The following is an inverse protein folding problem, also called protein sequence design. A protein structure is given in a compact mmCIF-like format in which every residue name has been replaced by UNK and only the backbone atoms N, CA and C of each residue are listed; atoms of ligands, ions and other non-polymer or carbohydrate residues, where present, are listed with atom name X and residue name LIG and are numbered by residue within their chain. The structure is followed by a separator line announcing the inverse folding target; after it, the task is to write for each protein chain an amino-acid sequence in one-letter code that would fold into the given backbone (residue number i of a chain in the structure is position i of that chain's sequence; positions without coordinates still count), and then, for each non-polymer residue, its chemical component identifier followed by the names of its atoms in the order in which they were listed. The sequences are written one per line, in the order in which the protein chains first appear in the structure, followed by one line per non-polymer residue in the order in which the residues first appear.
data_IF_624108205430
#
_entry.id   IF_624108205430
#
_cell.length_a   1.000
_cell.length_b   1.000
_cell.length_c   1.000
_cell.angle_alpha   90.00
_cell.angle_beta   90.00
_cell.angle_gamma   90.00
#
_symmetry.space_group_name_H-M   'P 1'
#
loop_
_entity.id
_entity.type
_entity.pdbx_description
1 polymer ?
#
# COMPACT_ATOMS: atom_id res chain seq x y z
N UNK A 1 19.38 -17.30 16.11
CA UNK A 1 19.20 -16.37 15.78
C UNK A 1 20.33 -15.61 15.79
N UNK A 2 20.73 -14.94 14.13
CA UNK A 2 21.63 -14.13 13.93
C UNK A 2 22.01 -12.93 14.64
N UNK A 3 22.72 -12.43 15.41
CA UNK A 3 23.28 -10.68 16.03
C UNK A 3 22.15 -9.69 14.56
N UNK A 4 21.99 -9.84 13.79
CA UNK A 4 21.23 -9.27 12.05
C UNK A 4 19.78 -9.27 12.32
N UNK A 5 20.00 -10.78 12.40
CA UNK A 5 18.12 -10.96 12.53
C UNK A 5 17.33 -10.10 14.00
N UNK A 6 18.36 -10.52 15.02
CA UNK A 6 17.97 -9.47 16.10
C UNK A 6 17.72 -8.24 16.11
N UNK A 7 18.64 -7.22 14.84
CA UNK A 7 18.52 -6.09 15.05
C UNK A 7 17.67 -5.71 14.11
N UNK A 8 17.28 -6.75 13.27
CA UNK A 8 15.92 -6.93 11.93
C UNK A 8 14.67 -6.04 12.87
N UNK A 9 14.63 -7.11 13.86
CA UNK A 9 13.76 -7.49 14.64
C UNK A 9 13.02 -6.36 15.46
N UNK A 10 14.14 -5.23 16.10
CA UNK A 10 14.10 -4.41 16.42
C UNK A 10 14.14 -2.81 15.87
N UNK A 11 14.49 -3.20 14.96
CA UNK A 11 14.17 -1.90 13.54
C UNK A 11 12.79 -1.94 13.47
N UNK A 12 12.32 -3.04 13.22
CA UNK A 12 10.73 -3.25 12.88
C UNK A 12 9.99 -2.48 13.71
N UNK A 13 10.19 -3.46 15.34
CA UNK A 13 9.20 -2.81 16.52
C UNK A 13 9.38 -1.45 16.14
N UNK A 14 10.62 -0.75 16.45
CA UNK A 14 10.74 0.50 16.81
C UNK A 14 9.91 1.39 15.52
N UNK A 15 10.03 0.92 14.05
CA UNK A 15 9.01 1.47 12.96
C UNK A 15 7.77 1.77 13.23
N UNK A 16 7.31 0.09 13.95
CA UNK A 16 5.61 0.07 14.48
C UNK A 16 5.28 0.95 15.09
N UNK A 17 6.37 1.72 16.53
CA UNK A 17 6.32 2.41 17.04
C UNK A 17 6.46 4.23 17.00
N UNK A 18 6.40 4.15 15.78
CA UNK A 18 6.69 5.48 14.58
C UNK A 18 8.30 6.31 15.23
N UNK A 19 8.94 5.26 16.24
CA UNK A 19 10.40 5.75 16.48
C UNK A 19 11.24 5.88 15.27
N UNK A 20 11.26 6.78 14.32
CA UNK A 20 11.76 6.67 12.78
C UNK A 20 12.86 6.51 12.76
N UNK A 21 13.68 7.68 13.65
CA UNK A 21 15.34 7.36 13.70
C UNK A 21 15.98 6.74 14.77
N UNK A 22 15.52 5.75 15.31
CA UNK A 22 15.97 4.39 16.32
C UNK A 22 15.93 3.66 15.05
N UNK A 23 14.76 3.36 13.95
CA UNK A 23 14.64 2.42 13.57
C UNK A 23 15.51 2.46 11.73
N UNK A 24 15.79 3.88 11.48
CA UNK A 24 16.75 3.71 10.49
C UNK A 24 18.02 3.33 10.60
N UNK A 25 18.78 3.89 11.99
CA UNK A 25 19.48 3.43 12.56
C UNK A 25 20.07 2.29 12.66
N UNK A 26 19.05 1.85 13.17
CA UNK A 26 19.12 -0.36 13.34
C UNK A 26 19.00 -0.72 11.34
N UNK A 27 18.18 -0.13 10.73
CA UNK A 27 18.16 -0.50 9.32
C UNK A 27 19.33 -0.64 8.88
N UNK A 28 20.27 0.97 8.96
CA UNK A 28 21.72 1.22 8.42
C UNK A 28 22.73 -0.02 8.83
N UNK A 29 22.59 -0.44 10.33
CA UNK A 29 23.56 -1.32 11.04
C UNK A 29 23.40 -2.76 10.01
N UNK A 30 22.12 -2.88 9.61
CA UNK A 30 21.78 -4.58 9.24
C UNK A 30 22.46 -4.38 7.12
N UNK A 31 21.58 -3.35 6.27
CA UNK A 31 22.40 -3.05 5.33
C UNK A 31 24.02 -3.01 5.20
N UNK A 32 24.79 -2.56 5.97
CA UNK A 32 25.97 -2.20 5.83
C UNK A 32 26.94 -3.89 6.95
N UNK A 33 25.79 -4.36 7.65
CA UNK A 33 26.80 -5.88 7.81
C UNK A 33 26.50 -7.18 7.41
N UNK A 34 25.32 -6.89 6.25
CA UNK A 34 24.38 -7.87 5.67
C UNK A 34 25.80 -8.57 4.69
N UNK A 35 26.52 -9.63 4.95
CA UNK A 35 27.91 -10.36 4.26
C UNK A 35 27.55 -10.60 2.61
N UNK A 36 26.23 -10.72 2.14
CA UNK A 36 25.96 -10.91 0.95
C UNK A 36 24.99 -9.72 0.52
N UNK A 37 24.61 -8.63 -0.40
CA UNK A 37 23.52 -8.00 -0.72
C UNK A 37 22.86 -9.17 -1.23
N UNK A 38 22.73 -10.28 -0.95
CA UNK A 38 21.69 -11.34 -1.57
C UNK A 38 20.95 -11.93 -0.14
N UNK A 39 21.24 -11.65 1.04
CA UNK A 39 20.41 -12.41 2.45
C UNK A 39 19.28 -11.49 2.28
N UNK A 40 18.33 -12.52 2.99
CA UNK A 40 16.82 -11.62 3.40
C UNK A 40 17.03 -10.83 4.48
N UNK A 41 17.74 -10.94 5.41
CA UNK A 41 18.35 -9.83 5.97
C UNK A 41 18.51 -8.18 5.40
N UNK A 42 19.39 -8.44 4.51
CA UNK A 42 19.65 -6.74 3.34
C UNK A 42 18.40 -6.36 2.89
N UNK A 43 17.94 -7.38 2.25
CA UNK A 43 16.46 -7.05 1.53
C UNK A 43 15.43 -6.37 2.60
N UNK A 44 15.01 -7.22 3.72
CA UNK A 44 14.20 -6.47 4.45
C UNK A 44 14.36 -4.98 5.06
N UNK A 45 15.99 -5.33 5.70
CA UNK A 45 16.34 -3.66 6.37
C UNK A 45 16.38 -2.62 4.97
N UNK A 46 16.93 -3.06 3.94
CA UNK A 46 16.48 -1.88 2.73
C UNK A 46 15.04 -1.32 2.49
N UNK A 47 14.07 -2.54 2.54
CA UNK A 47 12.81 -2.03 2.46
C UNK A 47 12.32 -1.07 3.53
N UNK A 48 12.62 -1.52 4.69
CA UNK A 48 12.12 -0.82 6.18
C UNK A 48 13.17 0.59 6.27
N UNK A 49 14.00 1.11 5.41
CA UNK A 49 14.71 1.94 5.37
C UNK A 49 14.02 2.80 4.22
N UNK A 50 13.94 2.27 3.18
CA UNK A 50 12.70 3.10 2.04
C UNK A 50 11.89 3.56 3.26
N UNK A 51 10.67 2.62 3.60
CA UNK A 51 9.78 3.13 4.63
C UNK A 51 9.79 4.34 5.15
N UNK A 52 10.86 4.28 6.09
CA UNK A 52 11.47 5.15 7.20
C UNK A 52 11.98 6.58 6.21
N UNK A 53 12.33 6.70 4.63
CA UNK A 53 12.26 7.45 3.96
C UNK A 53 11.90 8.04 3.48
N UNK A 54 9.97 7.35 2.82
CA UNK A 54 8.82 7.89 2.89
C UNK A 54 8.53 8.59 3.97
N UNK A 55 8.51 8.03 5.25
CA UNK A 55 7.67 8.45 5.94
C UNK A 55 8.35 9.73 6.79
N UNK A 56 9.67 10.32 5.97
CA UNK A 56 10.52 11.79 6.39
C UNK A 56 10.68 12.37 5.21
N UNK A 57 9.54 11.81 4.44
CA UNK A 57 9.24 12.97 3.03
C UNK A 57 10.77 12.79 2.53
N UNK A 58 11.58 12.03 2.46
CA UNK A 58 12.74 11.82 1.50
C UNK A 58 12.70 11.06 0.04
N UNK A 59 11.53 11.28 -0.17
CA UNK A 59 11.46 10.53 -1.27
C UNK A 59 12.32 10.38 -2.26
N UNK A 60 13.42 11.08 -2.84
CA UNK A 60 14.41 10.60 -3.47
C UNK A 60 15.40 9.49 -2.73
N UNK A 61 15.66 8.99 -1.82
CA UNK A 61 16.67 8.27 -0.83
C UNK A 61 15.53 6.67 -0.98
N UNK A 62 14.45 7.40 -0.99
CA UNK A 62 13.31 5.95 -0.69
C UNK A 62 13.35 5.21 -2.04
N UNK A 63 13.60 6.53 -3.21
CA UNK A 63 13.19 5.65 -4.85
C UNK A 63 14.60 5.14 -4.62
N UNK A 64 15.93 5.27 -4.79
CA UNK A 64 16.91 4.82 -5.12
C UNK A 64 16.92 3.63 -4.38
N UNK A 65 16.48 3.44 -3.13
CA UNK A 65 16.65 2.20 -2.28
C UNK A 65 15.79 1.53 -2.91
N UNK A 66 14.37 1.64 -3.30
CA UNK A 66 13.70 0.58 -3.89
C UNK A 66 14.36 -0.06 -5.65
N UNK A 67 14.83 1.19 -6.00
CA UNK A 67 15.55 0.51 -7.36
C UNK A 67 16.33 -0.53 -7.15
N UNK A 68 17.51 -0.30 -5.84
CA UNK A 68 17.95 -1.29 -5.65
C UNK A 68 18.17 -2.80 -5.55
N UNK A 69 16.43 -2.30 -4.57
CA UNK A 69 15.59 -3.79 -4.39
C UNK A 69 15.02 -4.14 -5.86
N UNK A 70 14.83 -4.03 -6.76
CA UNK A 70 14.29 -4.33 -7.78
C UNK A 70 15.89 -4.84 -8.51
N UNK A 71 16.66 -4.19 -8.69
CA UNK A 71 18.24 -4.93 -9.27
C UNK A 71 18.12 -5.98 -8.77
N UNK A 72 17.92 -6.03 -7.53
CA UNK A 72 18.20 -7.18 -6.47
C UNK A 72 17.07 -7.98 -6.75
N UNK A 73 16.11 -8.33 -7.16
CA UNK A 73 14.64 -8.68 -7.23
C UNK A 73 14.85 -9.30 -8.71
N UNK A 74 15.26 -8.61 -9.69
CA UNK A 74 15.67 -9.09 -11.10
C UNK A 74 17.00 -9.96 -10.87
N UNK A 75 17.69 -10.02 -10.67
CA UNK A 75 19.27 -10.49 -10.31
C UNK A 75 19.08 -12.13 -9.82
N UNK A 76 17.97 -12.18 -8.95
CA UNK A 76 17.30 -13.60 -8.65
C UNK A 76 16.28 -14.14 -9.35
N UNK A 77 15.71 -13.67 -10.01
CA UNK A 77 14.37 -13.88 -11.05
C UNK A 77 13.30 -14.01 -9.77
N UNK A 78 13.12 -13.29 -8.95
CA UNK A 78 12.18 -13.03 -8.30
C UNK A 78 11.04 -12.32 -8.50
N UNK A 79 9.92 -12.44 -9.69
CA UNK A 79 8.85 -12.46 -9.92
C UNK A 79 8.20 -11.61 -8.75
N UNK A 80 8.08 -12.36 -7.70
CA UNK A 80 6.76 -11.63 -6.86
C UNK A 80 7.95 -10.36 -6.02
N UNK A 81 8.96 -10.28 -5.59
CA UNK A 81 10.11 -9.44 -5.34
C UNK A 81 9.72 -8.21 -6.58
N UNK A 82 9.98 -8.66 -7.32
CA UNK A 82 9.91 -7.66 -9.00
C UNK A 82 8.18 -6.27 -8.15
N UNK A 83 7.37 -7.76 -8.07
CA UNK A 83 6.19 -7.30 -8.27
C UNK A 83 5.82 -6.09 -6.84
N UNK A 84 6.20 -6.84 -5.56
CA UNK A 84 6.14 -5.89 -4.45
C UNK A 84 7.31 -5.16 -4.84
N UNK A 85 8.09 -4.81 -5.25
CA UNK A 85 9.23 -3.20 -5.42
C UNK A 85 8.54 -2.32 -6.63
N UNK A 86 7.82 -3.05 -7.61
CA UNK A 86 6.59 -2.01 -8.59
C UNK A 86 5.98 -1.38 -7.70
N UNK A 87 5.06 -1.59 -6.93
CA UNK A 87 4.11 -1.46 -5.74
C UNK A 87 4.69 -0.40 -5.24
N UNK A 88 5.73 -0.89 -4.65
CA UNK A 88 6.17 0.26 -3.85
C UNK A 88 6.63 1.63 -4.38
N UNK A 89 7.33 1.83 -5.38
CA UNK A 89 8.07 2.73 -6.60
C UNK A 89 6.42 3.51 -7.03
N UNK A 90 5.38 2.64 -6.92
CA UNK A 90 3.80 3.34 -7.02
C UNK A 90 3.63 4.06 -6.39
N UNK A 91 3.82 3.65 -4.74
CA UNK A 91 3.30 4.59 -3.50
C UNK A 91 4.49 5.54 -3.19
N UNK A 92 5.61 5.32 -4.02
CA UNK A 92 6.57 6.63 -4.31
C UNK A 92 5.71 8.10 -4.41
N UNK A 93 5.78 7.56 -6.05
CA UNK A 93 5.51 8.52 -6.86
C UNK A 93 3.85 9.04 -6.43
N UNK A 94 3.10 8.46 -6.42
CA UNK A 94 1.61 8.76 -5.54
C UNK A 94 1.90 9.39 -4.35
N UNK A 95 2.62 9.13 -3.26
CA UNK A 95 2.96 10.25 -2.28
C UNK A 95 3.46 11.80 -2.78
N UNK A 96 4.99 11.37 -3.59
CA UNK A 96 5.41 12.92 -4.29
C UNK A 96 4.11 13.57 -4.67
N UNK A 97 3.14 13.16 -5.29
CA UNK A 97 2.26 13.57 -6.39
C UNK A 97 2.25 13.77 -7.72
N UNK A 98 3.26 12.74 -8.11
CA UNK A 98 3.92 12.52 -9.88
C UNK A 98 2.95 10.86 -9.83
N UNK A 99 1.57 11.42 -10.25
CA UNK A 99 0.20 10.75 -10.59
C UNK A 99 0.51 9.62 -11.66
N UNK A 100 0.87 10.44 -12.95
CA UNK A 100 0.71 9.34 -14.08
C UNK A 100 2.36 8.33 -13.75
N UNK A 101 3.41 8.71 -12.94
CA UNK A 101 4.16 8.13 -12.94
C UNK A 101 4.01 6.84 -12.02
N UNK A 102 2.95 6.99 -10.96
CA UNK A 102 2.45 6.24 -10.10
C UNK A 102 2.11 4.76 -11.02
N UNK A 103 0.90 5.29 -11.82
CA UNK A 103 0.02 4.90 -12.64
C UNK A 103 0.82 3.97 -13.29
N UNK A 104 2.23 4.48 -13.83
CA UNK A 104 3.05 3.49 -14.59
C UNK A 104 3.77 1.87 -13.92
N UNK A 105 4.10 2.40 -12.39
CA UNK A 105 4.67 1.68 -11.84
C UNK A 105 3.05 0.85 -11.16
N UNK A 106 2.30 0.67 -11.05
CA UNK A 106 1.10 -0.02 -10.54
C UNK A 106 0.25 -0.98 -11.74
N UNK A 107 1.11 -0.29 -12.84
CA UNK A 107 0.59 -0.90 -14.24
C UNK A 107 1.91 -1.98 -14.68
N UNK A 108 2.66 -2.03 -14.07
CA UNK A 108 4.31 -2.79 -14.54
C UNK A 108 4.09 -4.21 -13.29
N UNK A 109 3.41 -3.47 -11.88
CA UNK A 109 2.94 -4.97 -11.01
C UNK A 109 1.86 -5.56 -11.67
N UNK A 110 0.94 -5.21 -12.31
CA UNK A 110 -0.40 -5.78 -12.41
C UNK A 110 0.66 -6.62 -14.00
N UNK A 111 1.17 -6.16 -14.94
CA UNK A 111 1.72 -7.07 -15.49
C UNK A 111 2.61 -8.27 -15.39
N UNK A 112 3.34 -8.08 -14.31
CA UNK A 112 3.99 -9.17 -13.55
C UNK A 112 3.19 -10.46 -13.16
N UNK A 113 1.86 -9.95 -12.22
CA UNK A 113 0.91 -11.10 -12.19
C UNK A 113 0.21 -11.64 -13.20
N UNK A 114 0.16 -11.08 -14.17
CA UNK A 114 -0.73 -11.47 -14.96
C UNK A 114 0.21 -12.40 -16.08
N UNK A 115 1.39 -11.89 -16.45
CA UNK A 115 2.45 -13.26 -16.56
C UNK A 115 2.70 -13.80 -15.61
N UNK A 116 2.68 -13.90 -14.85
CA UNK A 116 3.25 -15.21 -13.84
C UNK A 116 2.05 -16.46 -13.77
N UNK A 117 0.96 -16.18 -14.33
CA UNK A 117 -0.66 -16.82 -14.02
C UNK A 117 -0.59 -17.24 -12.56
N UNK A 118 -0.54 -16.59 -11.72
CA UNK A 118 -0.67 -16.47 -10.23
C UNK A 118 -1.81 -15.56 -9.83
N UNK A 119 -2.85 -16.51 -9.61
CA UNK A 119 -4.06 -15.67 -9.40
C UNK A 119 -3.89 -15.42 -7.58
N UNK A 120 -3.69 -14.22 -7.42
CA UNK A 120 -4.03 -13.24 -5.98
C UNK A 120 -4.81 -12.28 -6.26
N UNK A 121 -5.91 -12.45 -5.60
CA UNK A 121 -7.08 -11.85 -5.70
C UNK A 121 -6.83 -10.45 -4.81
N UNK A 122 -5.89 -10.52 -3.80
CA UNK A 122 -5.39 -9.94 -2.66
C UNK A 122 -4.54 -8.93 -3.30
N UNK A 123 -3.46 -9.43 -3.82
CA UNK A 123 -2.61 -8.28 -4.70
C UNK A 123 -3.43 -7.72 -5.29
N UNK A 124 -4.25 -8.17 -6.42
CA UNK A 124 -4.81 -7.77 -7.54
C UNK A 124 -5.72 -6.64 -7.13
N UNK A 125 -6.39 -6.80 -5.98
CA UNK A 125 -7.22 -6.18 -5.45
C UNK A 125 -6.68 -5.23 -4.65
N UNK A 126 -5.32 -4.82 -4.38
CA UNK A 126 -4.69 -3.66 -3.48
C UNK A 126 -3.86 -2.71 -4.83
N UNK A 127 -3.71 -3.58 -5.65
CA UNK A 127 -3.06 -2.60 -7.06
C UNK A 127 -4.47 -1.66 -7.60
N UNK A 128 -5.07 -2.54 -7.48
CA UNK A 128 -6.86 -1.41 -8.36
C UNK A 128 -7.13 -0.98 -7.47
N UNK A 129 -7.13 -0.44 -6.11
CA UNK A 129 -7.44 -0.10 -5.33
C UNK A 129 -6.70 1.22 -5.31
N UNK A 130 -5.16 1.42 -5.24
CA UNK A 130 -4.33 1.69 -5.50
C UNK A 130 -4.23 3.23 -7.04
N UNK A 131 -4.81 2.66 -7.82
CA UNK A 131 -4.80 2.86 -9.17
C UNK A 131 -6.31 4.27 -9.18
N UNK A 132 -7.49 3.42 -8.28
CA UNK A 132 -8.53 4.15 -8.07
C UNK A 132 -8.59 4.97 -7.64
N UNK A 133 -7.64 5.36 -6.79
CA UNK A 133 -7.30 6.35 -5.36
C UNK A 133 -6.70 7.60 -6.34
N UNK A 134 -5.12 7.16 -7.06
CA UNK A 134 -4.76 7.95 -7.85
C UNK A 134 -5.55 8.29 -8.91
N UNK A 135 -6.24 7.79 -9.63
CA UNK A 135 -7.34 8.47 -10.58
C UNK A 135 -8.22 9.48 -9.54
N UNK A 136 -8.64 8.95 -8.81
CA UNK A 136 -9.83 9.83 -7.67
C UNK A 136 -8.86 11.66 -7.57
N UNK A 137 -7.56 10.86 -6.88
CA UNK A 137 -6.83 12.18 -7.13
C UNK A 137 -6.71 13.43 -8.32
N UNK A 138 -6.50 12.73 -8.97
CA UNK A 138 -6.83 13.24 -10.38
C UNK A 138 -7.82 13.74 -11.12
N UNK A 139 -8.92 13.73 -9.99
CA UNK A 139 -10.35 13.76 -10.40
C UNK A 139 -10.90 13.10 -12.10
N UNK A 140 -10.58 12.42 -12.29
CA UNK A 140 -10.57 11.23 -13.08
C UNK A 140 -12.16 9.82 -12.78
N UNK A 141 -12.83 11.03 -11.85
CA UNK A 141 -14.18 9.73 -11.44
C UNK A 141 -14.64 8.39 -12.06
N UNK A 142 -14.61 8.60 -13.57
CA UNK A 142 -14.91 7.79 -13.89
C UNK A 142 -13.71 6.01 -14.36
N UNK A 143 -12.45 6.25 -14.27
CA UNK A 143 -11.55 5.63 -13.77
C UNK A 143 -11.64 4.81 -12.77
N UNK A 144 -11.39 5.93 -11.61
CA UNK A 144 -11.72 5.69 -10.43
C UNK A 144 -12.53 4.60 -9.83
N UNK A 145 -13.86 4.82 -10.35
CA UNK A 145 -15.36 4.05 -10.26
C UNK A 145 -14.79 2.88 -10.92
N UNK A 146 -14.58 3.16 -12.09
CA UNK A 146 -14.01 1.65 -13.06
C UNK A 146 -12.96 0.35 -11.84
N UNK A 147 -11.87 1.24 -11.61
CA UNK A 147 -10.55 0.41 -10.88
C UNK A 147 -11.28 0.25 -9.52
N UNK A 148 -11.82 1.06 -8.78
CA UNK A 148 -12.58 0.87 -7.35
C UNK A 148 -13.58 -0.36 -7.55
N UNK A 149 -14.55 -0.50 -8.41
CA UNK A 149 -15.53 -1.72 -8.76
C UNK A 149 -14.94 -2.90 -9.08
N UNK A 150 -13.47 -2.85 -10.15
CA UNK A 150 -12.97 -4.23 -10.36
C UNK A 150 -12.12 -4.74 -8.90
N UNK A 151 -11.19 -3.51 -8.24
CA UNK A 151 -10.80 -3.68 -6.71
C UNK A 151 -11.92 -4.34 -5.74
N UNK A 152 -13.09 -4.05 -5.61
CA UNK A 152 -13.65 -4.71 -5.29
C UNK A 152 -14.45 -5.75 -4.63
N UNK A 153 -14.72 -6.87 -6.57
CA UNK A 153 -14.68 -7.67 -6.67
C UNK A 153 -13.80 -8.80 -6.54
N UNK A 154 -11.87 -8.61 -6.45
CA UNK A 154 -10.97 -8.92 -6.16
C UNK A 154 -11.10 -8.77 -4.72
N UNK A 155 -11.77 -7.86 -3.97
CA UNK A 155 -11.16 -7.96 -2.39
C UNK A 155 -12.16 -9.51 -2.03
N UNK A 156 -13.29 -9.19 -2.58
CA UNK A 156 -14.51 -10.38 -1.97
C UNK A 156 -14.15 -11.27 -2.47
N UNK A 157 -13.46 -11.59 -3.27
CA UNK A 157 -12.59 -13.13 -3.56
C UNK A 157 -11.26 -13.45 -2.63
N UNK A 158 -10.89 -12.34 -2.34
CA UNK A 158 -9.53 -12.79 -1.40
C UNK A 158 -9.91 -13.12 -0.05
N UNK A 159 -11.55 -12.87 0.11
CA UNK A 159 -11.88 -13.10 1.82
C UNK A 159 -11.11 -12.04 2.70
N UNK A 160 -10.50 -11.07 2.70
CA UNK A 160 -9.88 -10.21 3.21
C UNK A 160 -10.80 -8.98 3.75
N UNK A 161 -11.00 -8.77 4.81
CA UNK A 161 -12.13 -7.89 5.21
C UNK A 161 -10.99 -6.46 5.33
N UNK A 162 -9.92 -6.06 5.80
CA UNK A 162 -9.36 -4.94 5.21
C UNK A 162 -9.05 -4.38 4.49
N UNK A 163 -8.77 -5.32 3.33
CA UNK A 163 -8.86 -4.75 1.81
C UNK A 163 -10.71 -4.47 1.35
N UNK A 164 -11.63 -5.36 1.85
CA UNK A 164 -12.83 -5.16 1.50
C UNK A 164 -13.15 -3.87 2.19
N UNK A 165 -12.95 -3.57 3.45
CA UNK A 165 -13.59 -2.45 3.96
C UNK A 165 -12.78 -1.05 3.27
N UNK A 166 -11.71 -1.06 3.01
CA UNK A 166 -10.87 0.36 1.95
C UNK A 166 -11.01 -0.25 1.27
N UNK A 167 -11.50 -0.79 0.32
CA UNK A 167 -12.47 -0.30 -1.11
C UNK A 167 -13.57 -0.03 -1.05
N UNK A 168 -14.52 -0.06 0.06
CA UNK A 168 -15.61 0.02 0.04
C UNK A 168 -15.44 1.48 0.37
N UNK A 169 -14.31 2.01 1.73
CA UNK A 169 -14.36 3.16 1.96
C UNK A 169 -13.96 4.34 0.63
N UNK A 170 -13.42 3.78 0.56
CA UNK A 170 -12.73 4.64 -0.83
C UNK A 170 -14.37 5.04 -1.95
N UNK A 171 -14.93 4.14 -2.37
CA UNK A 171 -16.45 4.24 -3.12
C UNK A 171 -17.36 5.19 -2.67
N UNK A 172 -17.47 4.89 -1.20
CA UNK A 172 -17.83 5.95 -0.55
C UNK A 172 -17.76 7.44 -0.79
N UNK A 173 -16.15 7.78 -0.82
CA UNK A 173 -16.02 8.96 -1.26
C UNK A 173 -15.79 9.38 -2.37
N UNK A 174 -16.17 8.17 -3.28
CA UNK A 174 -16.26 8.58 -4.55
C UNK A 174 -17.36 8.95 -5.07
N UNK A 175 -18.84 8.41 -4.18
CA UNK A 175 -19.83 8.31 -4.52
C UNK A 175 -19.95 9.67 -3.27
N UNK A 176 -19.31 10.36 -2.24
CA UNK A 176 -19.14 11.64 -1.71
C UNK A 176 -19.52 12.62 -2.79
N UNK A 177 -17.83 12.76 -3.51
CA UNK A 177 -17.53 13.66 -4.52
C UNK A 177 -18.80 13.89 -5.40
N UNK A 178 -19.69 12.87 -6.00
CA UNK A 178 -20.52 12.92 -7.11
C UNK A 178 -21.90 12.84 -6.41
N UNK A 179 -21.80 13.62 -5.10
CA UNK A 179 -22.82 14.15 -4.37
C UNK A 179 -24.07 13.14 -4.27
N UNK A 180 -23.85 11.74 -4.56
CA UNK A 180 -24.54 10.55 -4.09
C UNK A 180 -24.61 10.30 -2.86
N UNK A 181 -25.70 10.86 -2.06
CA UNK A 181 -26.01 10.78 -0.78
C UNK A 181 -25.80 9.06 -0.29
N UNK A 182 -26.98 8.48 -1.17
CA UNK A 182 -27.59 7.20 -1.05
C UNK A 182 -25.91 6.24 -1.19
N UNK A 183 -25.60 6.27 -2.20
CA UNK A 183 -24.23 5.57 -2.51
C UNK A 183 -23.34 5.47 -1.70
N UNK A 184 -22.93 6.83 -0.76
CA UNK A 184 -21.93 6.86 -0.20
C UNK A 184 -22.14 6.60 1.27
N UNK A 185 -23.84 6.72 2.27
CA UNK A 185 -23.84 6.15 3.06
C UNK A 185 -23.74 4.61 2.82
N UNK A 186 -24.04 4.09 2.23
CA UNK A 186 -23.99 2.44 1.53
C UNK A 186 -22.91 2.04 2.02
N UNK A 187 -21.68 2.74 1.03
CA UNK A 187 -20.48 1.99 1.07
C UNK A 187 -19.51 2.47 2.61
N UNK A 188 -19.80 3.69 3.41
CA UNK A 188 -19.48 4.02 4.33
C UNK A 188 -19.80 2.79 5.66
N UNK A 189 -20.77 2.52 5.75
CA UNK A 189 -22.08 1.92 6.54
C UNK A 189 -21.29 0.45 6.42
N UNK A 190 -21.20 0.02 5.00
CA UNK A 190 -20.25 -1.39 5.02
C UNK A 190 -19.18 -1.50 5.30
N UNK A 191 -18.51 -0.49 4.74
CA UNK A 191 -16.54 -0.35 5.56
C UNK A 191 -16.81 -0.53 7.15
N UNK A 192 -17.81 0.53 7.79
CA UNK A 192 -17.47 0.66 8.58
C UNK A 192 -18.19 -0.61 9.73
N UNK A 193 -18.86 -1.15 9.29
CA UNK A 193 -19.48 -2.67 9.76
C UNK A 193 -18.20 -3.62 9.65
N UNK A 194 -17.94 -3.64 9.09
CA UNK A 194 -16.21 -4.52 8.74
C UNK A 194 -15.57 -4.24 9.82
N UNK A 195 -14.72 -2.60 10.03
CA UNK A 195 -13.62 -2.28 10.77
C UNK A 195 -14.20 -2.51 12.23
N UNK A 196 -15.40 -2.24 12.56
CA UNK A 196 -15.96 -2.75 13.78
C UNK A 196 -15.72 -4.41 14.18
N UNK A 197 -15.75 -4.75 13.63
CA UNK A 197 -15.86 -6.73 13.45
C UNK A 197 -14.08 -6.85 13.87
N UNK A 198 -13.50 -6.08 13.16
CA UNK A 198 -11.97 -6.80 13.05
C UNK A 198 -11.44 -5.87 14.39
N UNK A 199 -11.74 -5.29 15.13
CA UNK A 199 -11.93 -4.54 16.46
C UNK A 199 -11.02 -3.33 15.99
N UNK A 200 -10.92 -2.47 14.79
CA UNK A 200 -9.75 -0.98 13.92
C UNK A 200 -11.04 -0.08 14.32
N UNK A 201 -11.20 0.25 15.90
CA UNK A 201 -11.65 1.27 16.43
C UNK A 201 -11.80 2.62 15.71
N UNK A 202 -10.39 2.98 15.36
CA UNK A 202 -10.06 4.23 14.95
C UNK A 202 -10.75 4.49 13.56
N UNK A 203 -10.65 3.70 12.50
CA UNK A 203 -11.13 3.82 11.55
C UNK A 203 -12.52 3.50 11.35
N UNK A 204 -13.18 2.50 12.21
CA UNK A 204 -14.77 2.93 12.60
C UNK A 204 -15.15 4.12 13.24
N UNK A 205 -14.83 4.75 13.52
CA UNK A 205 -14.89 6.41 14.41
C UNK A 205 -15.16 7.40 13.16
N UNK A 206 -13.33 7.06 12.21
CA UNK A 206 -13.45 8.07 11.09
C UNK A 206 -14.90 8.18 10.26
N UNK A 207 -15.32 7.23 10.19
CA UNK A 207 -16.41 6.12 9.30
C UNK A 207 -17.76 7.19 9.79
N UNK A 208 -17.77 6.85 10.76
CA UNK A 208 -19.00 7.62 11.63
C UNK A 208 -18.97 8.99 11.53
N UNK A 209 -17.41 9.89 11.36
CA UNK A 209 -17.62 10.96 10.93
C UNK A 209 -18.20 11.60 9.95
N UNK A 210 -17.96 10.81 8.75
CA UNK A 210 -18.16 10.54 7.11
C UNK A 210 -19.72 10.46 7.57
N UNK A 211 -20.74 9.42 7.81
CA UNK A 211 -21.78 8.97 7.68
C UNK A 211 -22.15 9.96 8.19
N UNK A 212 -22.42 11.03 9.34
CA UNK A 212 -22.79 12.04 9.76
C UNK A 212 -22.70 13.52 9.00
N UNK A 213 -21.37 13.00 8.59
CA UNK A 213 -21.56 14.43 7.36
C UNK A 213 -22.18 14.17 6.01
N UNK A 214 -22.22 13.14 5.78
CA UNK A 214 -23.12 12.90 4.39
C UNK A 214 -24.85 12.74 4.65
N UNK A 215 -25.13 12.41 5.71
CA UNK A 215 -26.70 12.74 6.51
C UNK A 215 -26.86 13.65 6.46
N UNK A 216 -26.06 15.10 6.71
CA UNK A 216 -26.67 16.30 6.90
C UNK A 216 -26.78 16.98 5.54
N UNK A 217 -26.35 16.27 4.44
CA UNK A 217 -26.65 17.22 2.93
C UNK A 217 -28.01 17.42 2.73
#
# INVERSE_FOLDING_TARGET
MSMLEDKLKRALNYLNEGNLTQAEVLFLQCVDKADDQKSNVFAQSMHGLAYVKMAQEHFDEAWDLYMRLLELAETKNDTNGRAIVHHQLGMVEQTRGHYAEALEQFAHEQSIYQSSMVEDDLSVAINLFEQGYVYFLMEDFEKASNALDEALDHAQRSDDPVTIASVHHALGDLAAQGKNKDKALEHYTEAQAIFQKENDSPMAEELTGKITTVSAW
#
